data_IF_244498421879
#
_entry.id   IF_244498421879
#
_cell.length_a   1.000
_cell.length_b   1.000
_cell.length_c   1.000
_cell.angle_alpha   90.00
_cell.angle_beta   90.00
_cell.angle_gamma   90.00
#
_symmetry.space_group_name_H-M   'P 1'
#
loop_
_entity.id
_entity.type
_entity.pdbx_description
1 polymer ?
#
# COMPACT_ATOMS: atom_id res chain seq x y z
N UNK A 1 26.01 -4.71 -14.93
CA UNK A 1 24.36 -4.32 -14.53
C UNK A 1 23.71 -2.94 -13.29
N UNK A 2 22.77 -2.90 -13.66
CA UNK A 2 22.59 -1.40 -13.72
C UNK A 2 22.84 -1.34 -11.70
N UNK A 3 23.13 -0.25 -11.39
CA UNK A 3 23.17 0.09 -9.78
C UNK A 3 21.69 0.42 -9.41
N UNK A 4 21.57 0.29 -8.24
CA UNK A 4 20.11 0.80 -7.91
C UNK A 4 19.83 1.86 -7.88
N UNK A 5 18.90 2.83 -8.34
CA UNK A 5 18.67 4.28 -8.38
C UNK A 5 18.06 4.85 -7.28
N UNK A 6 16.99 3.93 -7.42
CA UNK A 6 15.28 4.65 -6.49
C UNK A 6 15.15 3.18 -6.04
N UNK A 7 14.29 3.82 -4.95
CA UNK A 7 13.48 2.79 -3.98
C UNK A 7 11.78 3.73 -3.71
N UNK A 8 10.99 2.89 -4.18
CA UNK A 8 10.11 3.15 -4.25
C UNK A 8 8.89 2.55 -3.20
N UNK A 9 8.46 3.30 -2.35
CA UNK A 9 7.77 2.41 -1.29
C UNK A 9 6.12 2.61 -1.06
N UNK A 10 5.37 1.88 -0.49
CA UNK A 10 4.49 2.05 -0.11
C UNK A 10 4.25 2.79 0.93
N UNK A 11 2.71 3.10 1.27
CA UNK A 11 2.80 3.98 2.52
C UNK A 11 2.58 2.87 3.98
N UNK A 12 1.08 2.98 3.85
CA UNK A 12 0.55 1.83 4.88
C UNK A 12 0.96 0.41 5.03
N UNK A 13 1.67 0.19 6.31
CA UNK A 13 2.00 -1.17 6.98
C UNK A 13 3.25 -1.23 6.06
N UNK A 14 3.97 -0.38 5.33
CA UNK A 14 5.17 -0.37 4.84
C UNK A 14 6.06 1.11 5.46
N UNK A 15 6.02 2.23 5.60
CA UNK A 15 6.48 3.14 5.83
C UNK A 15 5.85 3.74 7.23
N UNK A 16 4.41 3.67 6.86
CA UNK A 16 3.98 4.24 8.38
C UNK A 16 2.69 2.98 8.68
N UNK A 17 1.75 3.25 9.64
CA UNK A 17 0.39 2.64 10.16
C UNK A 17 0.73 1.29 9.98
N UNK A 18 1.77 0.58 11.10
CA UNK A 18 1.71 -0.92 10.85
C UNK A 18 0.22 -1.70 11.33
N UNK A 19 0.16 -2.32 9.98
CA UNK A 19 -0.57 -3.09 10.24
C UNK A 19 -1.82 -2.68 8.76
N UNK A 20 -1.73 -1.68 8.97
CA UNK A 20 -2.64 -0.84 7.86
C UNK A 20 -4.18 -0.64 8.76
N UNK A 21 -4.06 -0.35 9.67
CA UNK A 21 -4.68 0.05 10.30
C UNK A 21 -6.14 1.08 10.12
N UNK A 22 -5.43 2.25 9.59
CA UNK A 22 -5.94 3.05 9.52
C UNK A 22 -7.43 2.73 8.15
N UNK A 23 -7.01 2.12 7.29
CA UNK A 23 -7.77 1.83 6.33
C UNK A 23 -9.05 0.92 6.57
N UNK A 24 -8.43 0.10 7.48
CA UNK A 24 -9.30 -1.20 8.09
C UNK A 24 -10.49 0.11 8.81
N UNK A 25 -10.20 0.25 9.68
CA UNK A 25 -10.96 1.21 10.52
C UNK A 25 -11.87 2.02 9.72
N UNK A 26 -11.28 2.69 8.71
CA UNK A 26 -12.26 3.07 8.08
C UNK A 26 -13.27 2.73 6.91
N UNK A 27 -12.71 1.53 6.46
CA UNK A 27 -13.96 0.74 5.70
C UNK A 27 -14.97 0.25 6.66
N UNK A 28 -14.66 -0.38 8.08
CA UNK A 28 -15.32 -1.01 8.54
C UNK A 28 -16.54 0.22 9.42
N UNK A 29 -15.96 1.47 10.08
CA UNK A 29 -16.90 2.72 9.77
C UNK A 29 -17.79 3.05 8.64
N UNK A 30 -17.16 3.29 7.66
CA UNK A 30 -18.12 3.02 6.20
C UNK A 30 -19.18 2.60 6.15
N UNK A 31 -18.84 1.02 6.19
CA UNK A 31 -20.05 0.01 6.36
C UNK A 31 -21.07 -0.15 7.40
N UNK A 32 -20.36 0.43 8.53
CA UNK A 32 -21.30 0.67 9.64
C UNK A 32 -22.13 1.60 9.71
N UNK A 33 -22.06 2.74 8.70
CA UNK A 33 -22.84 3.99 8.19
C UNK A 33 -23.93 3.34 7.37
N UNK A 34 -23.74 2.97 6.43
CA UNK A 34 -24.33 1.88 5.38
C UNK A 34 -25.17 1.15 6.04
N UNK A 35 -25.17 0.70 7.43
CA UNK A 35 -25.68 -0.03 8.25
C UNK A 35 -25.30 -2.12 7.96
N UNK A 36 -24.41 -2.13 7.59
CA UNK A 36 -23.74 -3.57 7.21
C UNK A 36 -22.41 -3.44 8.07
N UNK A 37 -22.65 -4.41 9.35
CA UNK A 37 -21.63 -4.92 10.27
C UNK A 37 -20.01 -5.76 8.78
N UNK A 38 -19.20 -5.49 8.87
CA UNK A 38 -17.88 -6.15 8.02
C UNK A 38 -16.99 -6.39 9.26
N UNK A 39 -16.13 -7.62 8.66
CA UNK A 39 -15.41 -8.07 9.77
C UNK A 39 -13.51 -7.66 9.53
N UNK A 40 -12.47 -7.17 10.31
CA UNK A 40 -11.50 -6.61 10.04
C UNK A 40 -11.31 -7.86 8.76
N UNK A 41 -11.02 -8.93 8.61
CA UNK A 41 -10.88 -9.78 7.89
C UNK A 41 -11.49 -9.84 6.75
N UNK A 42 -12.68 -9.33 6.07
CA UNK A 42 -13.41 -8.33 5.06
C UNK A 42 -12.86 -7.33 4.34
N UNK A 43 -12.75 -6.54 5.33
CA UNK A 43 -12.00 -4.91 5.48
C UNK A 43 -10.68 -5.16 4.87
N UNK A 44 -9.63 -6.07 4.93
CA UNK A 44 -8.72 -6.57 5.07
C UNK A 44 -8.23 -7.07 3.57
N UNK A 45 -9.35 -7.70 2.91
CA UNK A 45 -8.75 -9.00 1.77
C UNK A 45 -8.55 -8.13 0.70
N UNK A 46 -8.94 -7.30 0.26
CA UNK A 46 -8.96 -6.32 -0.63
C UNK A 46 -7.70 -5.13 -1.01
N UNK A 47 -6.65 -5.18 0.28
CA UNK A 47 -5.75 -4.13 0.63
C UNK A 47 -4.83 -4.47 -0.64
N UNK A 48 -4.59 -2.95 -0.57
CA UNK A 48 -2.90 -2.78 -1.96
C UNK A 48 -3.90 -2.08 -3.02
N UNK A 49 -5.24 -2.33 -3.26
CA UNK A 49 -6.28 -1.93 -4.43
C UNK A 49 -6.12 -0.53 -4.21
N UNK A 50 -7.00 0.29 -5.39
CA UNK A 50 -7.67 1.90 -5.07
C UNK A 50 -8.75 1.59 -4.68
N UNK A 51 -9.03 2.65 -3.88
CA UNK A 51 -10.30 2.76 -2.87
C UNK A 51 -11.63 2.23 -3.41
N UNK A 52 -11.95 3.01 -4.64
CA UNK A 52 -12.96 2.48 -5.55
C UNK A 52 -12.98 0.81 -5.25
N UNK A 53 -12.13 0.36 -5.98
CA UNK A 53 -12.11 -1.12 -6.28
C UNK A 53 -12.03 -1.88 -4.95
N UNK A 54 -11.12 -1.46 -4.02
CA UNK A 54 -11.87 -2.38 -2.83
C UNK A 54 -13.40 -1.90 -2.11
N UNK A 55 -13.93 -1.27 -2.38
CA UNK A 55 -15.53 -1.01 -2.02
C UNK A 55 -16.17 -2.17 -3.11
N UNK A 56 -15.95 -1.68 -4.15
CA UNK A 56 -16.19 -2.80 -4.69
C UNK A 56 -15.98 -4.32 -4.43
N UNK A 57 -14.79 -4.82 -4.07
CA UNK A 57 -14.36 -6.05 -3.99
C UNK A 57 -15.11 -6.34 -2.60
N UNK A 58 -15.13 -5.80 -1.33
CA UNK A 58 -15.96 -6.15 -0.30
C UNK A 58 -17.68 -6.11 -0.62
N UNK A 59 -18.19 -5.37 -1.71
CA UNK A 59 -19.18 -5.65 -1.84
C UNK A 59 -19.78 -6.77 -2.47
N UNK A 60 -19.07 -7.41 -3.12
CA UNK A 60 -18.61 -8.81 -3.57
C UNK A 60 -18.34 -9.66 -2.86
N UNK A 61 -18.16 -9.86 -1.74
CA UNK A 61 -18.44 -10.68 -0.47
C UNK A 61 -19.24 -11.27 -0.30
N UNK A 62 -19.61 -12.52 -0.62
CA UNK A 62 -21.20 -13.51 -0.24
C UNK A 62 -21.88 -12.95 1.15
N UNK A 63 -21.19 -12.79 2.59
CA UNK A 63 -22.04 -12.59 3.45
C UNK A 63 -22.43 -10.75 3.12
N UNK A 64 -21.23 -10.12 2.60
CA UNK A 64 -21.58 -8.60 2.58
C UNK A 64 -22.64 -8.48 1.41
N UNK A 65 -22.66 -9.14 0.59
CA UNK A 65 -23.78 -9.28 -0.49
C UNK A 65 -25.16 -9.70 -0.53
N UNK A 66 -25.33 -10.89 0.95
CA UNK A 66 -26.33 -11.00 1.26
C UNK A 66 -26.92 -9.75 2.66
N UNK A 67 -25.70 -9.57 3.06
CA UNK A 67 -26.40 -8.40 4.30
C UNK A 67 -27.07 -7.43 3.43
N UNK A 68 -26.22 -6.75 2.38
CA UNK A 68 -26.67 -5.72 1.46
C UNK A 68 -28.13 -5.77 0.73
N UNK A 69 -28.38 -6.73 0.52
CA UNK A 69 -29.66 -7.40 -0.02
C UNK A 69 -30.73 -7.32 0.89
N UNK A 70 -30.40 -8.07 2.12
CA UNK A 70 -31.26 -7.85 3.49
C UNK A 70 -31.51 -6.25 3.52
N UNK A 71 -30.38 -5.56 3.65
CA UNK A 71 -30.95 -3.65 3.85
C UNK A 71 -31.41 -2.89 2.90
N UNK A 72 -30.47 -3.18 1.80
CA UNK A 72 -31.65 -2.24 0.73
C UNK A 72 -32.35 -2.85 -0.33
N UNK A 73 -32.79 -4.20 -0.18
CA UNK A 73 -33.80 -4.80 -0.82
C UNK A 73 -33.73 -5.13 -2.64
N UNK A 74 -32.07 -5.06 -2.63
CA UNK A 74 -31.17 -4.81 -3.85
C UNK A 74 -29.94 -5.57 -3.96
N UNK A 75 -29.35 -5.96 -4.84
CA UNK A 75 -27.46 -6.27 -5.08
C UNK A 75 -27.46 -4.31 -5.37
N UNK A 76 -25.80 -4.76 -4.91
CA UNK A 76 -25.27 -3.35 -4.67
C UNK A 76 -24.94 -3.08 -6.44
N UNK A 77 -24.65 -2.14 -6.70
CA UNK A 77 -24.68 -1.29 -8.06
C UNK A 77 -23.55 -0.40 -8.47
N UNK A 78 -22.77 -0.27 -9.78
CA UNK A 78 -21.58 0.61 -9.10
C UNK A 78 -22.17 2.50 -8.92
N UNK A 79 -23.42 2.57 -8.84
CA UNK A 79 -23.96 3.76 -8.19
C UNK A 79 -23.37 3.33 -6.48
N UNK A 80 -23.91 2.52 -6.11
CA UNK A 80 -23.58 2.48 -4.29
C UNK A 80 -22.39 2.40 -4.01
N UNK A 81 -21.20 1.69 -4.99
CA UNK A 81 -19.60 2.04 -4.88
C UNK A 81 -19.29 3.39 -5.19
N UNK A 82 -19.88 4.07 -5.81
CA UNK A 82 -19.66 5.82 -6.06
C UNK A 82 -19.94 6.01 -5.15
N UNK A 83 -20.79 6.33 -4.28
CA UNK A 83 -21.31 6.54 -2.81
C UNK A 83 -21.09 6.30 -1.31
N UNK A 84 -20.45 5.40 -1.74
CA UNK A 84 -19.44 4.44 -0.85
C UNK A 84 -18.25 5.36 -0.43
N UNK A 85 -17.81 5.28 -1.79
CA UNK A 85 -16.31 6.01 -2.35
C UNK A 85 -16.39 7.51 -1.90
N UNK A 86 -17.23 8.07 -1.68
CA UNK A 86 -17.38 9.58 -1.85
C UNK A 86 -18.22 9.95 -0.08
N UNK A 87 -18.52 8.84 0.66
CA UNK A 87 -18.34 8.84 2.20
C UNK A 87 -17.09 8.32 2.59
N UNK A 88 -16.25 7.80 1.93
CA UNK A 88 -14.74 7.11 2.37
C UNK A 88 -13.74 8.06 3.11
N UNK A 89 -13.60 9.08 2.41
CA UNK A 89 -12.99 10.32 2.78
C UNK A 89 -13.01 11.00 4.07
N UNK A 90 -13.85 11.08 5.03
CA UNK A 90 -13.81 11.54 6.08
C UNK A 90 -13.28 10.31 7.44
N UNK A 91 -13.59 9.21 7.42
CA UNK A 91 -13.53 8.32 8.01
C UNK A 91 -11.96 7.74 8.12
N UNK A 92 -11.90 8.01 6.19
CA UNK A 92 -10.25 7.61 6.21
C UNK A 92 -9.48 9.16 6.78
N UNK A 93 -9.89 10.52 6.83
CA UNK A 93 -8.87 11.35 7.52
C UNK A 93 -9.13 11.23 8.91
N UNK A 94 -9.87 10.64 9.84
CA UNK A 94 -9.96 10.29 11.08
C UNK A 94 -9.27 9.21 11.27
N UNK A 95 -9.20 8.07 10.57
CA UNK A 95 -8.44 6.81 10.83
C UNK A 95 -6.62 7.51 10.44
N UNK A 96 -6.42 7.97 9.69
CA UNK A 96 -5.05 8.22 9.38
C UNK A 96 -4.43 9.28 10.69
N UNK A 97 -5.23 10.26 11.23
CA UNK A 97 -4.94 11.06 12.32
C UNK A 97 -4.03 9.77 13.83
N UNK A 98 -4.85 9.03 13.81
CA UNK A 98 -4.67 8.23 15.06
C UNK A 98 -3.29 7.15 14.44
N UNK A 99 -3.28 6.78 13.31
CA UNK A 99 -2.40 5.61 13.15
C UNK A 99 -1.19 6.29 12.30
N UNK A 100 -0.86 6.89 12.36
CA UNK A 100 0.39 8.04 11.03
C UNK A 100 1.42 7.74 11.65
N UNK A 101 1.49 6.91 12.81
CA UNK A 101 2.90 6.52 13.02
C UNK A 101 3.47 6.05 12.51
N UNK A 102 5.23 6.41 12.24
CA UNK A 102 6.28 6.24 11.07
C UNK A 102 6.41 4.54 11.58
N UNK A 103 6.69 3.52 10.77
CA UNK A 103 7.05 2.12 11.48
C UNK A 103 8.65 2.11 11.71
N UNK A 104 8.69 1.69 12.76
CA UNK A 104 10.52 1.62 13.31
C UNK A 104 11.80 1.08 12.06
N UNK A 105 12.55 1.55 11.77
CA UNK A 105 13.28 1.40 10.46
C UNK A 105 13.01 2.09 9.64
N UNK A 106 11.81 2.72 9.00
CA UNK A 106 11.77 3.44 8.29
C UNK A 106 12.66 4.71 7.63
N UNK A 107 12.39 5.55 9.00
CA UNK A 107 13.47 6.82 8.83
C UNK A 107 15.00 6.38 8.52
N UNK A 108 15.13 5.65 9.21
CA UNK A 108 16.89 4.93 9.52
C UNK A 108 17.28 4.04 7.68
N UNK A 109 16.52 3.53 6.92
CA UNK A 109 16.69 2.51 6.15
C UNK A 109 16.47 4.26 4.84
N UNK A 110 15.29 5.04 5.03
CA UNK A 110 15.47 6.19 3.91
C UNK A 110 16.79 6.86 4.24
N UNK A 111 17.02 7.29 4.85
CA UNK A 111 18.57 8.01 5.57
C UNK A 111 19.84 7.49 4.86
N UNK A 112 19.41 5.87 4.85
CA UNK A 112 21.09 4.87 4.48
C UNK A 112 20.82 4.73 2.90
N UNK A 113 19.76 5.05 2.37
CA UNK A 113 19.54 4.75 1.06
C UNK A 113 20.02 5.95 0.18
N UNK A 114 19.68 7.34 1.07
CA UNK A 114 20.25 8.47 0.43
C UNK A 114 21.28 9.08 0.75
N UNK A 115 22.14 8.49 1.85
CA UNK A 115 23.72 8.69 2.08
C UNK A 115 24.63 7.40 0.58
N UNK A 116 23.78 6.89 -0.05
CA UNK A 116 24.38 6.61 -1.04
C UNK A 116 23.73 6.55 -2.31
N UNK A 117 23.15 7.72 -2.15
CA UNK A 117 22.72 8.95 -3.43
C UNK A 117 21.32 7.74 -4.30
N UNK A 118 21.06 6.74 -3.48
CA UNK A 118 19.93 6.40 -3.92
C UNK A 118 18.39 7.25 -3.22
N UNK A 119 17.92 7.36 -4.76
CA UNK A 119 16.45 8.17 -4.78
C UNK A 119 15.19 7.66 -3.68
N UNK A 120 14.57 8.11 -3.27
CA UNK A 120 13.59 7.24 -2.24
C UNK A 120 11.90 7.86 -3.35
N UNK A 121 11.27 7.05 -3.66
CA UNK A 121 9.83 8.03 -3.66
C UNK A 121 8.38 7.14 -3.10
N UNK A 122 7.62 7.17 -3.48
CA UNK A 122 6.27 6.58 -2.71
C UNK A 122 4.88 6.52 -3.67
N UNK A 123 4.43 5.32 -3.93
CA UNK A 123 2.83 4.89 -4.02
C UNK A 123 2.02 4.57 -3.13
N UNK A 124 0.92 4.92 -3.09
CA UNK A 124 -0.31 5.25 -2.77
C UNK A 124 -1.72 4.31 -3.76
N UNK A 125 -2.29 3.51 -3.35
CA UNK A 125 -3.51 3.76 -3.42
C UNK A 125 -4.89 4.74 -3.06
N UNK A 126 -4.43 5.41 -1.87
CA UNK A 126 -4.69 6.78 -1.60
C UNK A 126 -5.72 7.35 -2.60
N UNK A 127 -6.72 8.42 -2.43
CA UNK A 127 -7.18 9.63 -3.11
C UNK A 127 -6.22 10.34 -3.12
N UNK A 128 -6.07 11.59 -3.46
CA UNK A 128 -5.42 12.67 -2.88
C UNK A 128 -5.23 13.40 -1.75
N UNK A 129 -6.37 13.48 -1.66
CA UNK A 129 -6.89 14.48 -0.04
C UNK A 129 -5.54 13.59 0.78
N UNK A 130 -6.26 12.27 1.45
CA UNK A 130 -5.42 11.52 2.12
C UNK A 130 -4.28 11.43 2.23
N UNK A 131 -3.67 11.16 0.38
CA UNK A 131 -2.46 10.52 0.19
C UNK A 131 -1.27 12.11 0.93
N UNK A 132 -2.32 13.72 0.79
CA UNK A 132 -1.77 14.56 1.30
C UNK A 132 -1.35 15.05 3.04
N UNK A 133 -2.06 13.79 3.61
CA UNK A 133 -2.67 14.15 4.68
C UNK A 133 -1.95 13.29 5.01
N UNK A 134 -1.70 11.83 4.29
CA UNK A 134 0.35 10.89 5.24
C UNK A 134 1.07 11.41 4.81
N UNK A 135 1.22 12.40 3.56
CA UNK A 135 2.84 12.75 3.59
C UNK A 135 3.36 13.80 4.44
N UNK A 136 1.97 14.55 4.92
CA UNK A 136 2.14 15.43 5.94
C UNK A 136 2.34 14.97 6.96
N UNK A 137 1.71 13.96 7.51
CA UNK A 137 1.52 13.32 8.98
C UNK A 137 3.40 13.30 8.81
N UNK A 138 3.63 12.08 8.13
CA UNK A 138 4.85 11.57 7.93
C UNK A 138 6.23 12.70 7.59
N UNK A 139 5.90 13.59 7.28
CA UNK A 139 7.17 14.54 7.08
C UNK A 139 7.17 15.27 8.48
N UNK A 140 6.03 16.06 9.19
CA UNK A 140 5.82 16.52 10.42
C UNK A 140 6.57 15.14 12.03
N UNK A 141 6.83 14.06 11.37
CA UNK A 141 7.90 12.88 12.26
C UNK A 141 9.03 12.97 11.05
N UNK A 142 9.70 13.58 10.51
CA UNK A 142 10.77 13.53 9.68
C UNK A 142 11.20 13.12 8.45
N UNK A 143 9.78 12.47 7.93
CA UNK A 143 10.58 11.37 7.02
C UNK A 143 9.64 12.27 5.40
N UNK A 144 10.48 12.83 4.26
CA UNK A 144 10.06 13.06 3.03
C UNK A 144 10.38 12.19 2.29
N UNK A 145 9.83 11.85 1.18
CA UNK A 145 10.58 11.23 0.25
C UNK A 145 11.01 12.39 -0.58
N UNK A 146 11.64 11.91 -1.60
CA UNK A 146 12.09 12.74 -2.92
C UNK A 146 10.64 12.84 -4.65
N UNK A 147 9.75 11.57 -4.20
CA UNK A 147 8.83 12.30 -5.11
C UNK A 147 7.43 11.00 -4.42
N UNK A 148 6.54 11.50 -4.73
CA UNK A 148 5.21 10.64 -4.86
C UNK A 148 4.09 10.52 -5.60
N UNK A 149 3.58 9.34 -5.81
CA UNK A 149 1.97 9.33 -6.61
C UNK A 149 1.37 8.58 -5.89
N UNK A 150 0.06 9.05 -6.20
CA UNK A 150 -0.92 8.44 -5.54
C UNK A 150 -2.51 7.91 -6.57
N UNK A 151 -2.94 6.92 -6.19
CA UNK A 151 -4.04 6.79 -7.50
C UNK A 151 -4.80 7.44 -8.44
N UNK A 152 -5.16 8.92 -7.64
CA UNK A 152 -5.59 9.88 -8.41
C UNK A 152 -4.24 10.73 -9.69
N UNK A 153 -3.04 9.97 -9.85
CA UNK A 153 -1.84 10.61 -10.57
C UNK A 153 -2.18 10.07 -11.79
N UNK A 154 -2.58 8.84 -11.54
CA UNK A 154 -2.70 8.18 -12.73
C UNK A 154 -3.65 7.49 -13.26
N UNK A 155 -4.19 7.29 -14.80
CA UNK A 155 -5.74 6.19 -15.53
C UNK A 155 -5.65 5.37 -14.63
N UNK A 156 -5.14 4.44 -14.57
CA UNK A 156 -5.27 3.09 -13.75
C UNK A 156 -3.84 3.08 -12.43
N UNK A 157 -4.91 2.39 -11.43
CA UNK A 157 -3.86 2.61 -9.93
C UNK A 157 -3.71 0.75 -10.23
N UNK A 158 -2.72 0.64 -8.93
CA UNK A 158 -2.16 -0.68 -8.79
C UNK A 158 -3.77 -2.46 -9.18
N UNK A 159 -2.73 -3.17 -9.80
CA UNK A 159 -1.05 -3.77 -10.25
C UNK A 159 -0.97 -2.94 -11.35
N UNK A 160 -1.39 -1.69 -11.97
CA UNK A 160 -0.90 -0.97 -13.04
C UNK A 160 0.41 0.05 -12.60
N UNK A 161 1.40 -0.07 -13.35
CA UNK A 161 2.71 0.21 -13.35
C UNK A 161 3.03 1.64 -13.06
N UNK A 162 1.90 2.37 -13.52
CA UNK A 162 1.74 3.73 -14.30
C UNK A 162 2.17 4.81 -12.99
N UNK A 163 1.72 4.72 -11.57
CA UNK A 163 2.37 5.32 -9.89
C UNK A 163 3.93 5.11 -10.24
N UNK A 164 4.42 3.71 -10.27
CA UNK A 164 5.70 4.06 -10.46
C UNK A 164 6.56 4.43 -11.27
N UNK A 165 6.00 4.62 -12.68
CA UNK A 165 6.75 5.69 -13.74
C UNK A 165 6.11 6.48 -13.69
N UNK A 166 5.34 7.32 -12.62
CA UNK A 166 5.19 8.63 -12.55
C UNK A 166 6.18 9.28 -11.45
N UNK A 167 6.56 8.28 -10.76
CA UNK A 167 7.46 8.62 -9.55
C UNK A 167 9.15 8.33 -10.32
N UNK A 168 9.27 7.73 -11.31
CA UNK A 168 10.42 7.57 -11.78
C UNK A 168 10.55 8.96 -13.12
N UNK A 169 9.38 9.37 -13.53
CA UNK A 169 9.81 10.49 -13.93
C UNK A 169 10.05 11.68 -13.13
N UNK A 170 9.16 11.95 -12.32
CA UNK A 170 9.12 12.95 -11.28
C UNK A 170 10.46 13.12 -10.83
N UNK A 171 11.39 11.75 -10.66
CA UNK A 171 12.82 11.64 -9.96
C UNK A 171 13.84 11.61 -10.89
N UNK A 172 13.19 11.64 -12.44
CA UNK A 172 14.43 11.79 -13.58
C UNK A 172 14.97 10.78 -13.67
N UNK A 173 14.42 9.37 -13.33
CA UNK A 173 15.34 7.70 -13.49
C UNK A 173 14.48 6.87 -14.48
N UNK A 174 15.70 6.51 -14.89
CA UNK A 174 15.41 5.44 -16.09
C UNK A 174 16.43 4.38 -15.85
N UNK A 175 16.89 3.20 -16.29
CA UNK A 175 15.60 2.52 -16.49
C UNK A 175 14.58 1.77 -14.95
N UNK A 176 13.60 1.37 -15.72
CA UNK A 176 12.54 0.50 -14.29
C UNK A 176 13.61 -0.63 -13.70
N UNK A 177 14.97 -1.42 -14.46
CA UNK A 177 15.41 -2.51 -13.83
C UNK A 177 16.95 -2.12 -12.70
N UNK A 178 16.55 -0.36 -12.94
CA UNK A 178 17.67 0.30 -11.68
C UNK A 178 16.71 0.52 -10.16
N UNK A 179 15.07 0.46 -10.64
CA UNK A 179 14.19 0.52 -9.78
C UNK A 179 13.91 -0.76 -8.77
N UNK A 180 13.97 -0.42 -7.05
CA UNK A 180 13.36 -1.25 -6.82
C UNK A 180 11.95 -0.97 -6.28
N UNK A 181 10.86 -1.71 -5.92
CA UNK A 181 9.77 -1.55 -5.03
C UNK A 181 9.90 -2.37 -3.66
N UNK A 182 9.14 -1.52 -2.64
CA UNK A 182 8.80 -2.52 -1.65
C UNK A 182 7.60 -2.06 -1.12
N UNK A 183 6.21 -2.56 -0.48
CA UNK A 183 5.12 -2.95 -0.45
C UNK A 183 4.94 -4.56 0.65
N UNK A 184 3.43 -4.05 0.94
CA UNK A 184 3.34 -5.16 1.89
C UNK A 184 2.36 -5.90 1.36
N UNK A 185 1.60 -6.02 0.48
CA UNK A 185 0.64 -6.24 -0.53
C UNK A 185 0.80 -7.27 -1.70
N UNK A 186 0.21 -8.41 -2.03
CA UNK A 186 0.11 -8.85 -3.25
C UNK A 186 -0.16 -7.39 -4.23
N UNK A 187 -0.71 -6.26 -4.67
CA UNK A 187 -0.85 -5.33 -5.47
C UNK A 187 0.39 -4.82 -5.79
N UNK A 188 1.24 -4.58 -4.40
CA UNK A 188 2.46 -3.69 -4.66
C UNK A 188 3.69 -4.72 -5.20
N UNK A 189 3.73 -5.82 -5.36
CA UNK A 189 4.40 -6.67 -6.30
C UNK A 189 3.94 -6.77 -7.12
N UNK A 190 2.41 -6.95 -7.61
CA UNK A 190 2.32 -6.79 -9.47
C UNK A 190 2.97 -5.50 -9.93
N UNK A 191 2.03 -4.45 -8.77
CA UNK A 191 2.74 -3.36 -9.62
C UNK A 191 4.72 -3.22 -10.11
N UNK A 192 5.18 -3.51 -9.15
CA UNK A 192 6.66 -3.71 -9.50
C UNK A 192 6.93 -4.51 -10.63
N UNK A 193 6.46 -5.51 -10.48
CA UNK A 193 6.66 -6.60 -11.97
C UNK A 193 6.08 -5.95 -13.09
N UNK A 194 5.30 -5.54 -13.27
CA UNK A 194 4.41 -4.86 -14.26
C UNK A 194 5.10 -3.91 -14.97
N UNK A 195 6.02 -3.22 -13.78
CA UNK A 195 6.85 -1.50 -14.10
C UNK A 195 8.68 -2.62 -14.51
N UNK A 196 8.75 -3.84 -14.64
CA UNK A 196 9.64 -4.05 -14.42
C UNK A 196 10.80 -3.72 -13.86
N UNK A 197 10.43 -4.06 -12.32
CA UNK A 197 11.07 -3.44 -11.52
C UNK A 197 11.51 -4.63 -10.44
N UNK A 198 12.62 -4.75 -10.04
CA UNK A 198 12.69 -5.91 -8.77
C UNK A 198 11.80 -5.52 -7.36
N UNK A 199 11.14 -5.92 -6.60
CA UNK A 199 10.22 -6.10 -5.87
C UNK A 199 10.53 -6.68 -4.51
N UNK A 200 10.83 -6.23 -3.38
CA UNK A 200 10.73 -6.51 -1.76
C UNK A 200 9.32 -6.63 -1.33
N UNK A 201 8.89 -7.67 -0.22
CA UNK A 201 7.58 -7.74 0.10
C UNK A 201 7.69 -7.56 1.91
N UNK A 202 7.37 -6.63 2.19
CA UNK A 202 7.41 -6.86 4.08
C UNK A 202 6.43 -7.24 4.85
N UNK A 203 6.45 -8.20 5.22
CA UNK A 203 5.63 -9.21 6.44
C UNK A 203 5.45 -8.86 7.58
N UNK A 204 6.05 -8.48 8.63
CA UNK A 204 5.33 -8.14 9.99
C UNK A 204 5.13 -6.94 10.09
N UNK A 205 5.34 -5.88 9.56
CA UNK A 205 4.48 -4.74 9.39
C UNK A 205 3.24 -4.40 8.75
N UNK A 206 2.82 -5.35 7.72
CA UNK A 206 2.13 -5.76 6.22
C UNK A 206 0.80 -5.73 7.10
N UNK A 207 -0.29 -5.66 6.10
CA UNK A 207 -1.84 -6.03 6.54
C UNK A 207 -2.30 -7.33 6.56
N UNK A 208 -1.51 -7.85 6.08
CA UNK A 208 -1.43 -9.55 6.35
C UNK A 208 -1.14 -10.71 7.20
N UNK A 209 -0.22 -9.56 7.99
CA UNK A 209 0.51 -10.11 9.34
C UNK A 209 -0.18 -10.60 10.42
N UNK A 210 -0.67 -11.81 11.19
CA UNK A 210 -1.42 -12.19 12.32
C UNK A 210 -0.57 -12.97 12.82
N UNK A 211 1.11 -12.72 13.04
CA UNK A 211 1.83 -13.58 14.32
C UNK A 211 2.68 -14.25 13.39
N UNK A 212 3.45 -15.42 13.81
CA UNK A 212 4.61 -16.20 13.01
C UNK A 212 3.59 -17.05 12.55
N UNK A 213 2.41 -17.66 12.67
CA UNK A 213 1.82 -18.16 12.02
C UNK A 213 1.70 -18.20 11.04
N UNK A 214 0.91 -17.11 10.05
CA UNK A 214 0.68 -16.38 8.99
C UNK A 214 1.90 -16.22 8.38
N UNK A 215 3.35 -16.47 8.52
CA UNK A 215 4.27 -16.02 7.78
C UNK A 215 4.61 -17.15 6.66
N UNK A 216 4.56 -18.47 6.87
CA UNK A 216 4.70 -19.15 5.45
C UNK A 216 3.50 -19.35 4.79
N UNK A 217 2.61 -18.83 5.03
CA UNK A 217 1.21 -18.65 3.73
C UNK A 217 1.37 -17.31 3.26
N UNK A 218 2.06 -16.44 3.84
CA UNK A 218 2.17 -14.75 3.63
C UNK A 218 3.16 -14.76 2.33
N UNK A 219 4.50 -15.79 2.96
CA UNK A 219 5.54 -15.57 2.21
C UNK A 219 5.24 -16.31 0.77
N UNK A 220 4.60 -17.65 0.98
CA UNK A 220 4.39 -18.18 -0.39
C UNK A 220 3.38 -17.39 -1.09
N UNK A 221 2.56 -16.42 -0.53
CA UNK A 221 1.36 -15.77 -1.59
C UNK A 221 2.41 -14.60 -2.27
N UNK A 222 3.30 -14.51 -1.54
CA UNK A 222 4.23 -13.32 -2.06
C UNK A 222 5.20 -13.74 -3.80
N UNK A 223 5.75 -15.20 -2.94
CA UNK A 223 6.41 -15.96 -3.52
C UNK A 223 5.65 -16.37 -5.23
N UNK A 224 4.29 -16.52 -4.83
CA UNK A 224 3.74 -17.22 -5.92
C UNK A 224 3.44 -15.84 -6.79
N UNK A 225 3.47 -14.63 -6.95
CA UNK A 225 3.30 -13.43 -7.66
C UNK A 225 4.56 -12.82 -7.92
N UNK A 226 5.70 -13.55 -7.56
CA UNK A 226 6.94 -13.35 -8.10
C UNK A 226 7.87 -12.14 -7.33
N UNK A 227 7.68 -12.25 -5.73
CA UNK A 227 8.68 -11.02 -5.52
C UNK A 227 9.55 -11.59 -5.35
N UNK A 228 10.80 -10.83 -5.74
CA UNK A 228 11.99 -11.22 -5.35
C UNK A 228 12.64 -11.53 -4.24
N UNK A 229 12.09 -10.76 -3.12
CA UNK A 229 12.58 -10.93 -1.87
C UNK A 229 11.40 -10.82 -0.82
N UNK A 230 11.43 -11.26 0.31
CA UNK A 230 10.85 -11.12 1.11
C UNK A 230 11.67 -10.81 2.70
N UNK A 231 11.66 -9.65 3.55
CA UNK A 231 11.99 -9.03 4.66
C UNK A 231 11.07 -8.98 5.51
N UNK A 232 11.16 -9.15 6.79
CA UNK A 232 9.92 -8.64 8.11
C UNK A 232 9.67 -7.43 7.93
N UNK A 233 10.48 -6.44 7.88
CA UNK A 233 10.44 -4.99 7.87
C UNK A 233 11.50 -4.47 6.87
N UNK A 234 10.75 -2.83 7.08
CA UNK A 234 11.67 -2.13 6.35
C UNK A 234 13.53 -1.99 6.91
N UNK A 235 13.50 -1.92 8.19
CA UNK A 235 14.35 -1.79 8.74
C UNK A 235 15.66 -2.83 8.68
N UNK A 236 15.22 -4.01 7.40
CA UNK A 236 16.01 -5.02 7.07
C UNK A 236 16.45 -4.41 5.65
N UNK A 237 16.05 -3.68 4.85
CA UNK A 237 16.34 -3.23 3.92
C UNK A 237 17.49 -2.68 3.24
N UNK A 238 18.51 -2.22 4.52
CA UNK A 238 19.84 -1.51 4.30
C UNK A 238 20.76 -2.72 4.24
N UNK A 239 20.51 -3.93 5.03
CA UNK A 239 21.44 -5.01 5.03
C UNK A 239 21.30 -6.03 4.10
N UNK A 240 19.85 -5.86 3.59
CA UNK A 240 19.69 -6.81 2.06
C UNK A 240 20.13 -6.35 1.26
N UNK A 241 20.09 -5.10 1.02
CA UNK A 241 20.56 -4.45 0.14
C UNK A 241 22.05 -4.59 -0.58
N UNK A 242 22.70 -4.14 1.17
CA UNK A 242 24.55 -4.52 0.77
C UNK A 242 24.87 -5.83 0.92
N UNK A 243 24.00 -7.13 1.15
CA UNK A 243 24.36 -8.24 0.61
C UNK A 243 23.70 -8.81 -0.70
N UNK A 244 22.93 -8.39 -1.20
CA UNK A 244 22.73 -8.64 -2.56
C UNK A 244 23.85 -8.26 -4.07
N UNK A 245 24.14 -9.35 -4.07
CA UNK A 245 25.69 -9.23 -5.41
C UNK A 245 24.90 -8.10 -7.05
N UNK A 246 25.35 -7.24 -6.82
CA UNK A 246 24.91 -6.79 -8.50
C UNK A 246 24.02 -5.49 -7.84
N UNK A 247 24.12 -5.09 -6.75
CA UNK A 247 23.47 -3.42 -6.54
C UNK A 247 24.66 -2.60 -6.25
#
# INVERSE_FOLDING_TARGET
MNSLKLVVFDWAGTLIDMGSKAPVEAFIALFAEAGIAISETVAKAPMGLGKRDHIKTILKNPLVESEWNRVFGRPADDYDVDRLYRSYEPHQIQAIRKFSQLIPGAMESVSWLRKRGIKVAGTTGYPRSVASLVWKEAKDQGLELDANACNCDVAYGRPSPLMIFKVMELTNLYPPSSVLKVGDTIPDVMEGKNAGCKTFSVLKTGSGWEGETSRKSLTNEFELVGTDKVIDSVADLPGVIENMKGY
#
